data_IF_188395339815
#
_entry.id   IF_188395339815
#
_cell.length_a   1.000
_cell.length_b   1.000
_cell.length_c   1.000
_cell.angle_alpha   90.00
_cell.angle_beta   90.00
_cell.angle_gamma   90.00
#
_symmetry.space_group_name_H-M   'P 1'
#
loop_
_entity.id
_entity.type
_entity.pdbx_description
1 polymer ?
#
# COMPACT_ATOMS: atom_id res chain seq x y z
N UNK A 1 17.99 11.44 37.33
CA UNK A 1 16.78 11.43 36.85
C UNK A 1 17.19 11.30 35.58
N UNK A 2 16.71 10.09 34.76
CA UNK A 2 17.31 9.63 33.07
C UNK A 2 15.55 10.68 32.30
N UNK A 3 16.23 11.60 31.54
CA UNK A 3 15.28 12.44 30.49
C UNK A 3 15.14 11.47 29.13
N UNK A 4 13.90 11.53 28.91
CA UNK A 4 13.61 10.76 27.56
C UNK A 4 12.81 11.76 26.54
N UNK A 5 13.69 11.93 25.56
CA UNK A 5 13.14 13.14 24.75
C UNK A 5 12.36 12.73 23.32
N UNK A 6 10.55 12.52 22.96
CA UNK A 6 10.32 12.23 21.89
C UNK A 6 9.93 12.95 20.52
N UNK A 7 9.66 13.05 19.77
CA UNK A 7 8.69 14.16 18.65
C UNK A 7 7.14 14.49 19.32
N UNK A 8 6.04 13.60 19.22
CA UNK A 8 5.15 14.12 19.94
C UNK A 8 4.61 13.90 21.11
N UNK A 9 3.73 14.42 21.92
CA UNK A 9 2.98 14.86 23.45
C UNK A 9 2.54 13.64 23.24
N UNK A 10 1.90 12.86 22.37
CA UNK A 10 0.72 11.44 22.54
C UNK A 10 1.91 10.10 22.89
N UNK A 11 2.87 10.42 21.90
CA UNK A 11 4.17 9.32 22.61
C UNK A 11 4.28 9.50 23.80
N UNK A 12 5.01 10.78 24.01
CA UNK A 12 5.19 11.21 25.31
C UNK A 12 4.63 10.45 26.64
N UNK A 13 3.22 10.66 26.63
CA UNK A 13 2.43 10.16 27.18
C UNK A 13 2.05 8.81 27.43
N UNK A 14 1.99 8.08 26.30
CA UNK A 14 2.03 6.74 26.17
C UNK A 14 3.94 5.88 26.85
N UNK A 15 4.34 6.54 26.58
CA UNK A 15 6.01 5.84 26.63
C UNK A 15 6.48 6.68 28.56
N UNK A 16 5.50 7.13 28.64
CA UNK A 16 5.65 8.04 30.58
C UNK A 16 5.13 6.78 31.11
N UNK A 17 3.92 5.74 30.46
CA UNK A 17 3.21 5.12 31.34
C UNK A 17 4.02 3.87 31.76
N UNK A 18 4.82 3.57 30.50
CA UNK A 18 5.45 2.24 30.48
C UNK A 18 6.99 2.43 31.47
N UNK A 19 7.23 3.91 31.48
CA UNK A 19 8.39 3.86 32.89
C UNK A 19 8.41 4.30 33.86
N UNK A 20 9.04 3.75 34.46
CA UNK A 20 9.44 4.02 35.84
C UNK A 20 9.27 6.11 35.59
N UNK A 21 9.31 6.31 37.49
CA UNK A 21 9.20 7.74 38.23
C UNK A 21 10.67 8.10 37.82
N UNK A 22 11.52 7.77 37.58
CA UNK A 22 12.99 7.69 37.55
C UNK A 22 13.07 8.28 36.05
N UNK A 23 12.09 8.19 35.07
CA UNK A 23 12.13 8.97 33.75
C UNK A 23 11.39 10.13 34.24
N UNK A 24 11.67 11.19 33.41
CA UNK A 24 11.24 12.20 32.69
C UNK A 24 10.71 12.29 31.14
N UNK A 25 9.76 12.04 30.74
CA UNK A 25 9.53 12.33 29.29
C UNK A 25 8.76 13.26 28.09
N UNK A 26 9.80 14.11 27.89
CA UNK A 26 8.99 15.62 26.89
C UNK A 26 9.42 15.07 25.60
N UNK A 27 8.64 15.58 25.06
CA UNK A 27 7.94 16.00 23.52
C UNK A 27 9.06 17.50 22.77
N UNK A 28 9.16 17.17 22.14
CA UNK A 28 10.14 18.30 21.25
C UNK A 28 9.28 18.87 20.31
N UNK A 29 7.93 18.89 20.16
CA UNK A 29 7.01 18.73 19.10
C UNK A 29 7.27 18.85 17.86
N UNK A 30 8.16 17.87 16.68
CA UNK A 30 8.57 17.76 15.56
C UNK A 30 9.94 18.00 15.61
N UNK A 31 9.77 18.73 14.38
CA UNK A 31 10.98 19.55 13.57
C UNK A 31 11.25 20.73 14.63
N UNK A 32 12.91 20.58 15.17
CA UNK A 32 13.08 21.42 16.56
C UNK A 32 14.19 23.29 15.52
N UNK A 33 14.46 22.89 14.41
CA UNK A 33 15.48 24.18 13.47
C UNK A 33 15.02 23.88 12.23
N UNK A 34 15.28 24.46 11.45
CA UNK A 34 15.28 24.54 9.64
C UNK A 34 16.01 25.58 9.55
N UNK A 35 15.78 25.43 7.95
CA UNK A 35 16.41 26.22 7.01
C UNK A 35 15.86 27.52 6.92
N UNK A 36 16.24 28.85 7.30
CA UNK A 36 15.70 29.69 6.69
C UNK A 36 15.54 30.00 5.14
N UNK A 37 13.84 30.58 5.64
CA UNK A 37 13.30 30.64 3.92
C UNK A 37 13.75 31.85 3.54
N UNK A 38 15.17 31.94 3.07
CA UNK A 38 16.03 32.97 2.51
C UNK A 38 16.83 32.24 1.42
N UNK A 39 17.73 32.65 0.50
CA UNK A 39 18.71 32.58 -0.37
C UNK A 39 19.45 32.68 0.46
N UNK A 40 20.87 31.89 0.31
CA UNK A 40 22.24 31.48 0.51
C UNK A 40 22.16 30.57 2.28
N UNK A 41 21.07 30.06 2.33
CA UNK A 41 21.06 29.51 4.01
C UNK A 41 21.72 27.80 3.95
N UNK A 42 21.97 27.19 2.80
CA UNK A 42 23.19 25.84 1.73
C UNK A 42 24.12 26.95 0.67
N UNK A 43 24.98 26.85 1.62
CA UNK A 43 26.41 27.63 0.81
C UNK A 43 26.95 26.21 -0.14
N UNK A 44 26.97 26.25 -1.24
CA UNK A 44 27.62 24.63 -2.33
C UNK A 44 29.03 24.70 -2.47
N UNK A 45 29.70 25.71 -2.09
CA UNK A 45 30.97 26.17 -2.59
C UNK A 45 31.35 26.20 -1.13
N UNK A 46 30.74 25.77 -0.19
CA UNK A 46 31.57 25.75 1.35
C UNK A 46 30.87 24.26 2.10
N UNK A 47 31.53 23.14 1.36
CA UNK A 47 31.26 21.95 1.49
C UNK A 47 29.59 21.66 1.65
N UNK A 48 28.51 22.01 0.97
CA UNK A 48 26.65 22.47 1.43
C UNK A 48 26.80 23.22 2.92
N UNK A 49 27.48 24.12 3.75
CA UNK A 49 27.26 24.11 4.70
C UNK A 49 25.59 24.83 4.69
N UNK A 50 24.77 24.40 5.93
CA UNK A 50 24.00 25.07 6.49
C UNK A 50 23.76 25.77 7.65
N UNK A 51 22.90 27.12 7.95
CA UNK A 51 22.56 27.97 8.55
C UNK A 51 21.36 27.65 8.84
N UNK A 52 21.32 26.75 9.73
CA UNK A 52 20.36 26.20 10.79
C UNK A 52 19.32 27.44 12.00
N UNK A 53 18.47 27.84 11.86
CA UNK A 53 17.59 28.33 12.95
C UNK A 53 16.49 27.21 13.45
N UNK A 54 16.38 28.10 15.11
CA UNK A 54 15.20 27.51 15.48
C UNK A 54 14.09 28.08 15.64
N UNK A 55 13.44 27.35 15.10
CA UNK A 55 11.51 27.87 15.36
C UNK A 55 10.92 28.61 16.06
N UNK A 56 10.45 29.21 16.30
CA UNK A 56 9.99 30.48 16.97
C UNK A 56 9.14 29.71 18.11
N UNK A 57 8.15 28.65 17.85
CA UNK A 57 7.42 28.09 18.38
C UNK A 57 7.99 26.54 18.96
N UNK A 58 8.89 26.34 18.39
CA UNK A 58 9.79 25.29 19.08
C UNK A 58 10.84 25.69 20.69
N UNK A 59 11.06 26.98 20.50
CA UNK A 59 12.29 27.79 21.00
C UNK A 59 11.96 27.55 22.90
N UNK A 60 10.38 27.44 22.77
CA UNK A 60 10.27 28.04 24.32
C UNK A 60 10.33 26.34 24.97
N UNK A 61 9.98 25.05 24.36
CA UNK A 61 10.41 24.32 24.15
C UNK A 61 11.27 23.64 24.78
N UNK A 62 12.31 23.82 23.89
CA UNK A 62 13.50 23.55 23.44
C UNK A 62 14.69 24.00 25.05
N UNK A 63 14.03 25.27 25.41
CA UNK A 63 13.95 25.66 26.55
C UNK A 63 14.01 25.00 27.65
N UNK A 64 12.33 24.57 28.15
CA UNK A 64 12.15 23.92 29.20
C UNK A 64 13.15 22.32 28.90
N UNK A 65 13.16 21.58 27.21
CA UNK A 65 14.17 20.38 27.31
C UNK A 65 15.41 20.58 28.02
N UNK A 66 16.16 21.99 28.10
CA UNK A 66 17.39 22.42 28.21
C UNK A 66 17.73 22.50 29.73
N UNK A 67 16.55 22.88 30.53
CA UNK A 67 16.67 23.03 32.02
C UNK A 67 16.49 21.61 32.57
N UNK A 68 15.25 20.62 32.00
CA UNK A 68 15.32 19.42 32.50
C UNK A 68 16.48 18.48 31.98
N UNK A 69 17.49 18.90 30.92
CA UNK A 69 18.65 17.83 30.22
C UNK A 69 19.65 18.54 31.63
N UNK A 70 19.97 19.43 31.98
CA UNK A 70 20.96 20.13 32.92
C UNK A 70 21.09 18.84 34.33
N UNK A 71 19.64 18.85 34.78
CA UNK A 71 19.61 18.13 35.96
C UNK A 71 19.26 16.65 35.62
N UNK A 72 19.09 16.14 34.43
CA UNK A 72 19.29 14.68 34.32
C UNK A 72 20.52 13.71 34.02
N UNK A 73 20.78 13.04 34.66
CA UNK A 73 22.34 12.37 34.53
C UNK A 73 22.14 11.15 32.80
N UNK A 74 21.42 11.23 32.45
CA UNK A 74 21.23 10.54 31.20
C UNK A 74 20.18 11.57 30.46
N UNK A 75 20.38 11.59 29.04
CA UNK A 75 19.50 11.63 27.99
C UNK A 75 19.20 10.68 26.62
N UNK A 76 18.07 10.48 27.08
CA UNK A 76 17.75 9.30 26.02
C UNK A 76 16.38 10.02 24.73
N UNK A 77 17.37 9.77 23.48
CA UNK A 77 16.36 10.21 22.58
C UNK A 77 15.80 9.52 21.92
N UNK A 78 14.46 9.58 21.90
CA UNK A 78 13.37 7.93 21.50
C UNK A 78 12.56 8.87 20.71
N UNK A 79 13.09 9.56 19.22
CA UNK A 79 12.22 9.69 18.64
C UNK A 79 12.25 8.72 17.39
N UNK A 80 11.03 8.68 16.28
CA UNK A 80 10.84 7.81 15.28
C UNK A 80 12.07 6.86 14.45
N UNK A 81 12.00 5.78 14.28
CA UNK A 81 13.31 4.78 14.04
C UNK A 81 13.22 5.76 12.59
N UNK A 82 12.98 6.18 12.15
CA UNK A 82 13.51 6.85 10.11
C UNK A 82 14.59 7.84 10.65
N UNK A 83 15.02 8.14 9.23
CA UNK A 83 16.20 9.54 9.45
C UNK A 83 15.51 10.56 9.63
N UNK A 84 14.50 10.46 9.34
CA UNK A 84 13.28 12.25 10.31
C UNK A 84 13.78 12.22 11.15
N UNK A 85 12.85 11.19 12.14
CA UNK A 85 13.18 10.93 13.28
C UNK A 85 14.93 11.03 13.94
N UNK A 86 15.90 10.48 13.31
CA UNK A 86 17.66 10.68 13.37
C UNK A 86 17.67 12.06 13.32
N UNK A 87 17.43 12.98 12.08
CA UNK A 87 17.31 14.35 12.19
C UNK A 87 16.68 14.70 13.86
N UNK A 88 15.36 15.09 13.89
CA UNK A 88 15.25 15.29 15.12
C UNK A 88 16.23 15.31 16.32
N UNK A 89 16.65 13.68 16.55
CA UNK A 89 17.82 13.64 17.34
C UNK A 89 18.94 14.26 17.48
N UNK A 90 19.27 14.53 16.39
CA UNK A 90 20.90 15.41 16.37
C UNK A 90 20.22 16.49 16.48
N UNK A 91 19.62 17.40 15.82
CA UNK A 91 19.04 18.74 15.94
C UNK A 91 18.35 18.66 17.41
N UNK A 92 17.87 17.95 18.89
CA UNK A 92 18.34 18.17 19.85
C UNK A 92 18.96 18.47 20.37
N UNK A 93 20.18 17.39 20.10
CA UNK A 93 21.32 17.11 20.64
C UNK A 93 22.31 18.03 20.73
N UNK A 94 22.57 18.72 19.28
CA UNK A 94 23.16 20.05 18.41
C UNK A 94 22.69 21.49 19.49
N UNK A 95 21.21 21.58 19.56
CA UNK A 95 20.67 22.25 20.34
C UNK A 95 21.01 22.41 21.90
N UNK A 96 21.09 21.03 22.96
CA UNK A 96 21.33 21.66 24.14
C UNK A 96 23.21 21.45 24.08
N UNK A 97 23.78 21.04 23.21
CA UNK A 97 25.32 21.26 23.08
C UNK A 97 24.97 22.78 23.22
N UNK A 98 24.47 23.23 21.78
CA UNK A 98 25.11 25.03 21.86
C UNK A 98 24.48 25.80 23.51
N UNK A 99 23.26 25.32 23.82
CA UNK A 99 23.07 25.76 25.33
C UNK A 99 23.76 25.57 26.55
N UNK A 100 24.26 24.75 26.77
CA UNK A 100 25.54 24.00 27.49
C UNK A 100 24.33 23.19 28.42
N UNK A 101 23.72 22.79 28.04
CA UNK A 101 22.60 21.81 28.97
C UNK A 101 23.32 20.55 29.05
N UNK A 102 24.05 20.03 28.43
CA UNK A 102 24.62 19.00 28.78
C UNK A 102 26.44 19.03 29.15
N UNK A 103 26.12 18.78 30.41
CA UNK A 103 27.71 19.18 31.09
C UNK A 103 28.59 17.69 31.13
N UNK A 104 28.59 16.63 31.95
CA UNK A 104 28.53 15.29 32.07
C UNK A 104 27.47 14.38 31.42
N UNK A 105 26.43 14.42 31.13
CA UNK A 105 25.23 14.19 30.76
C UNK A 105 25.68 12.91 29.53
N UNK A 106 25.60 11.75 29.90
CA UNK A 106 25.67 10.40 28.91
C UNK A 106 23.78 10.66 27.77
N UNK A 107 24.34 10.82 26.67
CA UNK A 107 23.03 10.84 25.29
C UNK A 107 23.55 9.59 24.58
N UNK A 108 22.27 8.97 24.91
CA UNK A 108 21.98 7.90 24.03
C UNK A 108 20.64 8.27 22.74
N UNK A 109 20.67 7.01 22.02
CA UNK A 109 19.93 7.04 21.18
C UNK A 109 18.86 5.72 21.48
N UNK A 110 17.47 5.15 21.24
CA UNK A 110 16.58 4.42 21.55
C UNK A 110 16.05 4.01 20.07
N UNK A 111 15.30 3.37 19.66
CA UNK A 111 14.66 2.82 18.31
C UNK A 111 13.28 1.98 18.72
N UNK A 112 12.45 2.01 18.75
CA UNK A 112 11.18 1.13 18.25
C UNK A 112 10.50 1.03 17.29
N UNK A 113 10.13 -0.36 16.89
CA UNK A 113 9.35 -0.23 15.40
C UNK A 113 7.64 0.07 16.43
N UNK A 114 7.29 -0.43 17.08
CA UNK A 114 5.83 -0.48 18.49
C UNK A 114 6.37 0.64 19.02
N UNK A 115 5.30 1.07 19.61
CA UNK A 115 4.88 1.59 20.66
C UNK A 115 4.15 0.74 22.21
N UNK A 116 5.04 -0.39 22.34
CA UNK A 116 4.45 -1.09 23.09
C UNK A 116 5.30 -1.23 24.85
N UNK A 117 4.45 -1.72 25.60
CA UNK A 117 5.72 -1.69 26.77
C UNK A 117 6.89 -2.55 26.80
N UNK A 118 6.64 -3.88 25.73
CA UNK A 118 7.99 -4.69 25.68
C UNK A 118 8.73 -4.00 24.75
N UNK A 119 8.34 -3.76 23.81
CA UNK A 119 9.50 -2.91 22.76
C UNK A 119 10.01 -1.71 23.33
N UNK A 120 9.47 -0.95 23.92
CA UNK A 120 10.03 0.14 24.66
C UNK A 120 11.32 -0.03 25.76
N UNK A 121 10.25 -1.29 26.46
CA UNK A 121 11.71 -1.57 27.74
C UNK A 121 13.00 -2.43 26.91
N UNK A 122 12.68 -2.75 25.71
CA UNK A 122 13.40 -3.60 25.09
C UNK A 122 14.93 -2.38 24.34
N UNK A 123 14.31 -1.89 24.00
CA UNK A 123 15.27 -0.65 23.08
C UNK A 123 15.61 -0.08 24.59
N UNK A 124 15.07 0.62 25.45
CA UNK A 124 16.13 0.89 26.75
C UNK A 124 17.08 0.07 26.95
N UNK A 125 17.18 -0.69 27.05
CA UNK A 125 18.06 -1.86 27.33
C UNK A 125 19.24 -1.84 26.25
N UNK A 126 18.92 -1.80 25.48
CA UNK A 126 19.83 -1.69 24.18
C UNK A 126 19.91 -0.44 23.48
N UNK A 127 20.17 0.58 24.19
CA UNK A 127 20.49 2.12 23.88
C UNK A 127 21.91 2.25 22.74
N UNK A 128 22.01 2.92 21.47
CA UNK A 128 22.79 2.90 20.64
C UNK A 128 23.49 4.70 20.64
N UNK A 129 24.53 5.18 19.79
CA UNK A 129 24.58 6.68 19.00
C UNK A 129 23.30 7.01 17.97
N UNK A 130 23.43 7.93 17.95
CA UNK A 130 23.10 8.62 16.67
C UNK A 130 24.10 8.22 15.44
N UNK A 131 23.05 7.73 14.36
CA UNK A 131 23.44 7.24 12.88
C UNK A 131 23.59 8.39 12.29
N UNK A 132 24.81 8.69 12.43
CA UNK A 132 25.27 9.90 11.38
C UNK A 132 24.97 9.76 9.62
N UNK A 133 25.15 8.25 9.78
CA UNK A 133 24.73 7.85 7.77
C UNK A 133 23.40 8.41 8.05
N UNK A 134 22.96 8.29 8.30
CA UNK A 134 21.13 8.89 8.54
C UNK A 134 20.80 10.33 8.72
N UNK A 135 21.22 10.54 9.61
CA UNK A 135 21.59 12.26 9.61
C UNK A 135 22.31 12.79 8.39
N UNK A 136 23.24 12.45 8.05
CA UNK A 136 23.62 13.02 6.79
C UNK A 136 23.11 12.93 5.35
N UNK A 137 22.06 11.52 5.25
CA UNK A 137 21.18 11.13 4.22
C UNK A 137 20.00 12.72 4.21
N UNK A 138 19.55 12.67 5.71
CA UNK A 138 18.70 13.82 5.69
C UNK A 138 18.79 15.11 5.36
N UNK A 139 20.51 15.49 5.97
CA UNK A 139 20.93 17.00 5.46
C UNK A 139 20.79 16.92 3.74
N UNK A 140 21.57 16.28 3.35
CA UNK A 140 21.69 15.80 1.51
C UNK A 140 20.62 16.16 0.94
N UNK A 141 19.90 15.70 1.69
CA UNK A 141 18.16 15.30 0.11
C UNK A 141 17.35 16.72 1.09
N UNK A 142 17.61 17.52 2.58
CA UNK A 142 17.04 18.68 2.66
C UNK A 142 17.87 19.99 1.91
N UNK A 143 18.99 19.65 2.07
CA UNK A 143 20.08 20.48 0.97
C UNK A 143 19.59 20.59 -0.74
N UNK A 144 19.23 19.36 -1.24
CA UNK A 144 18.66 19.35 -2.86
C UNK A 144 17.64 20.29 -2.88
N UNK A 145 16.39 19.86 -1.80
CA UNK A 145 14.95 20.44 -2.15
C UNK A 145 15.42 22.22 -1.95
N UNK A 146 15.88 22.61 -1.38
CA UNK A 146 16.41 24.07 -0.33
C UNK A 146 17.17 24.18 -2.10
N UNK A 147 17.77 23.84 -2.72
CA UNK A 147 19.32 24.35 -3.54
C UNK A 147 18.10 24.07 -5.27
N UNK A 148 17.20 23.13 -5.18
CA UNK A 148 16.41 23.02 -6.78
C UNK A 148 15.15 24.06 -6.32
N UNK A 149 14.47 24.76 -5.15
CA UNK A 149 13.64 25.58 -4.61
C UNK A 149 13.82 26.76 -4.85
N UNK A 150 15.31 26.83 -4.45
CA UNK A 150 15.45 28.30 -4.44
C UNK A 150 16.18 28.70 -5.73
N UNK A 151 16.75 27.56 -6.81
CA UNK A 151 17.59 28.22 -8.03
C UNK A 151 16.73 28.07 -9.28
N UNK A 152 15.17 26.97 -9.25
CA UNK A 152 14.70 26.87 -10.12
C UNK A 152 12.93 27.68 -9.95
N UNK A 153 12.67 28.31 -8.49
CA UNK A 153 11.49 29.01 -8.81
C UNK A 153 11.59 30.34 -9.51
N UNK A 154 12.80 30.84 -9.53
CA UNK A 154 13.20 31.94 -9.92
C UNK A 154 13.18 32.06 -11.78
N UNK A 155 13.44 31.20 -12.08
CA UNK A 155 13.56 30.71 -13.85
C UNK A 155 12.28 30.70 -13.94
N UNK A 156 11.25 29.92 -13.02
CA UNK A 156 9.44 30.05 -13.72
C UNK A 156 8.72 31.01 -13.38
N UNK A 157 9.40 31.64 -12.81
CA UNK A 157 8.66 32.93 -12.17
C UNK A 157 8.83 34.24 -13.74
N UNK A 158 9.94 33.93 -14.21
CA UNK A 158 11.02 34.92 -15.31
C UNK A 158 9.90 34.51 -16.28
N UNK A 159 10.10 32.55 -16.63
CA UNK A 159 9.40 32.33 -18.00
C UNK A 159 8.13 32.00 -17.55
N UNK A 160 7.75 31.51 -16.72
CA UNK A 160 5.83 31.51 -16.71
C UNK A 160 5.02 32.43 -15.87
N UNK A 161 4.08 33.26 -16.32
CA UNK A 161 3.89 34.20 -15.78
C UNK A 161 2.51 33.12 -14.96
N UNK A 162 2.23 33.39 -13.62
CA UNK A 162 1.43 32.36 -12.43
C UNK A 162 2.13 31.29 -11.87
N UNK A 163 3.17 30.70 -12.23
CA UNK A 163 4.09 29.74 -11.70
C UNK A 163 4.41 30.31 -10.61
N UNK A 164 4.31 29.38 -9.39
CA UNK A 164 4.60 29.27 -7.47
C UNK A 164 6.18 29.02 -7.65
N UNK A 165 5.98 27.65 -7.86
CA UNK A 165 7.52 27.48 -7.54
C UNK A 165 7.70 26.13 -8.09
N UNK A 166 8.95 25.63 -8.18
CA UNK A 166 9.61 24.50 -8.56
C UNK A 166 10.13 23.61 -7.29
N UNK A 167 10.36 22.15 -7.72
CA UNK A 167 10.51 21.42 -6.60
C UNK A 167 10.77 20.14 -6.98
N UNK A 168 11.81 19.29 -5.95
CA UNK A 168 12.02 17.72 -6.41
C UNK A 168 10.78 17.25 -6.80
N UNK A 169 10.00 17.11 -6.06
CA UNK A 169 9.01 16.40 -5.70
C UNK A 169 7.47 16.64 -6.19
N UNK A 170 7.10 17.90 -6.73
CA UNK A 170 6.06 18.79 -7.13
C UNK A 170 6.56 18.62 -8.45
N UNK A 171 7.68 19.33 -8.98
CA UNK A 171 7.91 19.19 -10.63
C UNK A 171 7.69 17.79 -11.28
N UNK A 172 8.36 16.25 -11.06
CA UNK A 172 8.53 15.51 -11.35
C UNK A 172 6.53 14.53 -11.26
N UNK A 173 6.20 15.19 -10.10
CA UNK A 173 4.67 14.47 -10.03
C UNK A 173 3.92 15.29 -11.46
N UNK A 174 4.14 16.46 -10.98
CA UNK A 174 3.36 17.06 -12.27
C UNK A 174 3.39 16.75 -14.39
N UNK A 175 4.95 16.41 -14.19
CA UNK A 175 5.41 16.26 -15.47
C UNK A 175 4.54 14.69 -15.46
N UNK A 176 4.40 13.48 -14.20
CA UNK A 176 3.71 12.56 -14.55
C UNK A 176 2.43 12.38 -15.41
N UNK A 177 1.85 13.60 -14.48
CA UNK A 177 0.77 13.87 -14.81
C UNK A 177 0.59 14.56 -15.90
N UNK A 178 1.23 15.59 -16.83
CA UNK A 178 1.24 16.08 -17.91
C UNK A 178 1.23 14.79 -18.70
N UNK A 179 2.40 14.04 -18.74
CA UNK A 179 3.15 12.84 -19.93
C UNK A 179 1.36 12.04 -19.74
N UNK A 180 1.07 11.28 -18.82
CA UNK A 180 -0.43 10.84 -19.18
C UNK A 180 -0.94 11.59 -19.48
N UNK A 181 -1.95 13.00 -19.30
CA UNK A 181 -3.22 13.54 -20.00
C UNK A 181 -2.90 13.71 -21.81
N UNK A 182 -1.35 13.87 -21.61
CA UNK A 182 -1.00 13.96 -23.25
C UNK A 182 -0.98 12.31 -23.98
N UNK A 183 -1.00 11.28 -23.06
CA UNK A 183 -1.07 9.90 -23.74
C UNK A 183 -3.09 9.81 -23.64
N UNK A 184 -3.53 10.53 -23.07
CA UNK A 184 -5.16 10.61 -22.57
C UNK A 184 -5.44 11.26 -24.20
N UNK A 185 -4.61 12.52 -24.59
CA UNK A 185 -5.36 13.75 -25.80
C UNK A 185 -4.97 12.72 -26.86
N UNK A 186 -3.37 12.07 -27.10
CA UNK A 186 -2.98 11.27 -28.04
C UNK A 186 -4.17 10.42 -28.59
N UNK A 187 -4.71 9.45 -27.45
CA UNK A 187 -5.33 8.09 -27.91
C UNK A 187 -6.93 8.41 -28.74
N UNK A 188 -6.29 7.68 -29.62
CA UNK A 188 -7.67 7.34 -30.53
C UNK A 188 -8.32 6.10 -30.19
N UNK A 189 -9.71 6.34 -30.18
CA UNK A 189 -10.67 5.17 -29.93
C UNK A 189 -10.91 4.87 -30.93
N UNK A 190 -10.69 2.83 -30.60
CA UNK A 190 -11.02 2.22 -32.24
C UNK A 190 -12.22 1.61 -31.40
N UNK A 191 -13.24 1.42 -32.41
CA UNK A 191 -14.54 0.54 -32.56
C UNK A 191 -14.20 -1.12 -32.76
N UNK A 192 -14.68 -1.84 -31.83
CA UNK A 192 -14.76 -3.20 -32.07
C UNK A 192 -16.29 -3.87 -30.79
N UNK A 193 -16.07 -5.21 -31.60
CA UNK A 193 -17.57 -6.14 -30.98
C UNK A 193 -16.82 -7.09 -30.39
N UNK A 194 -18.12 -7.53 -29.41
CA UNK A 194 -18.34 -8.52 -28.68
C UNK A 194 -19.28 -9.28 -29.63
N UNK A 195 -18.96 -11.02 -29.68
CA UNK A 195 -20.21 -11.81 -30.15
C UNK A 195 -20.69 -12.91 -29.02
N UNK A 196 -21.34 -12.83 -28.22
CA UNK A 196 -21.96 -13.82 -27.39
C UNK A 196 -22.68 -14.60 -27.60
N UNK A 197 -22.73 -15.99 -27.30
CA UNK A 197 -24.16 -17.05 -27.54
C UNK A 197 -24.37 -18.03 -26.57
N UNK A 198 -25.80 -17.60 -26.05
CA UNK A 198 -26.25 -17.85 -25.18
C UNK A 198 -26.50 -19.83 -25.72
N UNK A 199 -25.80 -20.89 -25.35
CA UNK A 199 -26.12 -22.35 -25.66
C UNK A 199 -26.73 -22.99 -24.70
N UNK A 200 -27.46 -24.28 -25.31
CA UNK A 200 -28.24 -25.27 -24.17
C UNK A 200 -27.90 -26.49 -24.55
N UNK A 201 -27.12 -27.22 -23.94
CA UNK A 201 -26.96 -28.53 -24.13
C UNK A 201 -27.48 -29.29 -22.84
N UNK A 202 -28.11 -30.35 -23.08
CA UNK A 202 -29.06 -31.15 -22.37
C UNK A 202 -28.69 -30.81 -19.93
N UNK A 203 -28.68 -29.33 -20.55
CA UNK A 203 -27.94 -28.56 -19.36
C UNK A 203 -29.35 -27.35 -19.46
N UNK A 204 -29.27 -26.11 -18.33
CA UNK A 204 -29.37 -24.88 -17.78
C UNK A 204 -28.48 -24.35 -19.47
N UNK A 205 -29.23 -23.19 -19.96
CA UNK A 205 -27.81 -22.33 -20.78
C UNK A 205 -26.97 -22.00 -20.38
N UNK A 206 -25.67 -21.37 -20.56
CA UNK A 206 -24.50 -21.05 -20.61
C UNK A 206 -24.04 -20.38 -21.61
N UNK A 207 -24.13 -18.94 -21.01
CA UNK A 207 -22.99 -17.71 -22.54
C UNK A 207 -21.73 -17.95 -22.62
N UNK A 208 -21.43 -18.05 -24.16
CA UNK A 208 -20.38 -18.47 -24.76
C UNK A 208 -20.05 -17.14 -25.40
N UNK A 209 -18.45 -16.86 -25.78
CA UNK A 209 -17.87 -15.57 -26.48
C UNK A 209 -17.44 -16.61 -28.09
N UNK A 210 -17.33 -15.77 -28.78
CA UNK A 210 -16.80 -16.05 -30.19
C UNK A 210 -15.39 -15.85 -30.18
N UNK A 211 -14.62 -17.27 -29.99
CA UNK A 211 -13.30 -17.03 -30.23
C UNK A 211 -12.27 -17.17 -31.48
N UNK A 212 -13.11 -17.77 -32.45
CA UNK A 212 -12.92 -18.30 -33.66
C UNK A 212 -13.54 -18.14 -34.41
N UNK A 213 -13.37 -17.48 -35.68
CA UNK A 213 -14.33 -17.19 -37.09
C UNK A 213 -13.86 -17.24 -38.22
N UNK A 214 -14.50 -17.93 -39.39
CA UNK A 214 -13.73 -18.09 -40.38
C UNK A 214 -12.20 -19.14 -40.59
N UNK A 215 -12.28 -19.98 -39.20
CA UNK A 215 -10.79 -20.97 -39.02
C UNK A 215 -10.42 -20.25 -38.11
N UNK A 216 -10.17 -18.92 -37.77
CA UNK A 216 -8.92 -18.29 -37.36
C UNK A 216 -9.38 -17.85 -35.99
N UNK A 217 -8.67 -17.55 -35.08
CA UNK A 217 -8.48 -17.47 -33.58
C UNK A 217 -8.77 -16.30 -33.88
N UNK A 218 -9.68 -15.48 -33.20
CA UNK A 218 -9.97 -13.34 -32.89
C UNK A 218 -9.70 -13.25 -31.79
N UNK A 219 -8.96 -12.12 -31.82
CA UNK A 219 -8.51 -11.30 -30.42
C UNK A 219 -9.86 -9.88 -30.75
N UNK A 220 -9.62 -9.64 -29.35
CA UNK A 220 -10.34 -8.23 -29.23
C UNK A 220 -10.71 -7.12 -30.25
N UNK A 221 -9.88 -6.67 -31.12
CA UNK A 221 -9.84 -5.85 -32.38
C UNK A 221 -10.62 -6.46 -33.90
N UNK A 222 -10.25 -7.69 -33.71
CA UNK A 222 -10.52 -8.58 -34.64
C UNK A 222 -12.05 -8.35 -35.35
N UNK A 223 -12.99 -7.91 -34.81
CA UNK A 223 -14.58 -7.36 -35.48
C UNK A 223 -14.20 -6.30 -35.18
N UNK A 224 -13.89 -5.40 -35.94
CA UNK A 224 -13.95 -3.63 -35.87
C UNK A 224 -14.84 -3.44 -36.67
N UNK A 225 -15.70 -3.74 -36.91
CA UNK A 225 -17.12 -3.05 -37.53
C UNK A 225 -18.50 -4.15 -37.39
N UNK A 226 -19.73 -3.39 -37.11
CA UNK A 226 -21.27 -4.13 -37.22
C UNK A 226 -21.15 -5.00 -38.24
N UNK A 227 -20.91 -4.87 -39.62
CA UNK A 227 -21.27 -6.00 -40.46
C UNK A 227 -20.31 -7.24 -40.28
N UNK A 228 -18.98 -6.81 -40.12
CA UNK A 228 -18.22 -8.28 -39.29
C UNK A 228 -19.21 -8.85 -38.13
N UNK A 229 -19.55 -8.06 -36.91
CA UNK A 229 -19.91 -8.73 -35.88
C UNK A 229 -21.50 -9.20 -36.49
N UNK A 230 -21.84 -8.86 -37.16
CA UNK A 230 -23.40 -9.60 -37.86
C UNK A 230 -23.27 -10.47 -38.53
N UNK A 231 -22.06 -10.93 -39.46
CA UNK A 231 -21.65 -11.75 -40.43
C UNK A 231 -21.30 -13.24 -39.42
N UNK A 232 -20.77 -12.61 -38.14
CA UNK A 232 -20.16 -13.84 -37.20
C UNK A 232 -21.44 -14.70 -36.56
N UNK A 233 -22.56 -13.52 -35.81
CA UNK A 233 -23.85 -13.82 -34.88
C UNK A 233 -24.92 -14.47 -35.97
N UNK A 234 -24.46 -14.34 -37.50
CA UNK A 234 -25.00 -14.87 -38.55
C UNK A 234 -24.81 -16.58 -39.05
N UNK A 235 -23.26 -16.51 -38.83
CA UNK A 235 -22.38 -18.18 -38.99
C UNK A 235 -22.98 -18.89 -37.29
N UNK A 236 -23.02 -18.13 -36.39
CA UNK A 236 -23.48 -18.69 -35.24
C UNK A 236 -24.72 -19.19 -35.12
N UNK A 237 -25.57 -18.32 -35.64
CA UNK A 237 -27.20 -19.06 -35.56
C UNK A 237 -27.34 -19.95 -36.57
N UNK A 238 -26.87 -20.30 -37.45
CA UNK A 238 -27.35 -21.33 -39.02
C UNK A 238 -26.41 -22.44 -38.22
N UNK A 239 -24.95 -22.30 -37.36
CA UNK A 239 -23.92 -23.23 -36.98
C UNK A 239 -24.71 -24.64 -36.03
N UNK A 240 -24.17 -25.99 -36.88
CA UNK A 240 -24.61 -27.07 -35.79
C UNK A 240 -23.17 -27.32 -34.49
N UNK A 241 -22.95 -27.01 -33.47
CA UNK A 241 -22.58 -26.94 -32.12
C UNK A 241 -22.06 -28.16 -31.69
N UNK A 242 -20.87 -28.60 -31.28
CA UNK A 242 -20.68 -29.43 -30.53
C UNK A 242 -19.94 -29.15 -29.43
N UNK A 243 -19.94 -29.48 -28.65
CA UNK A 243 -18.57 -29.59 -27.08
C UNK A 243 -17.20 -30.23 -27.00
N UNK A 244 -16.55 -29.33 -27.90
CA UNK A 244 -14.96 -30.14 -28.13
C UNK A 244 -14.01 -30.56 -26.70
N UNK A 245 -14.02 -29.64 -26.22
CA UNK A 245 -13.53 -30.04 -24.61
C UNK A 245 -13.88 -29.50 -23.26
N UNK A 246 -13.58 -29.66 -22.46
CA UNK A 246 -13.87 -29.23 -20.94
C UNK A 246 -12.67 -29.39 -19.94
N UNK A 247 -12.14 -28.27 -20.41
CA UNK A 247 -10.83 -28.43 -19.41
C UNK A 247 -11.18 -27.74 -17.63
N UNK A 248 -10.87 -28.83 -17.08
CA UNK A 248 -11.00 -28.35 -15.58
C UNK A 248 -9.42 -28.04 -14.58
N UNK A 249 -9.01 -26.95 -14.80
CA UNK A 249 -8.08 -26.63 -14.17
C UNK A 249 -7.94 -26.13 -12.75
N UNK A 250 -7.10 -26.61 -11.89
CA UNK A 250 -6.90 -26.03 -10.53
C UNK A 250 -6.05 -24.80 -10.67
N UNK A 251 -6.29 -23.60 -9.77
CA UNK A 251 -5.77 -22.57 -9.41
C UNK A 251 -5.65 -22.34 -8.08
N UNK A 252 -4.21 -22.18 -7.95
CA UNK A 252 -4.30 -21.88 -6.34
C UNK A 252 -4.18 -20.40 -6.20
N UNK A 253 -4.59 -19.37 -5.52
CA UNK A 253 -4.35 -18.18 -5.49
C UNK A 253 -3.72 -17.43 -4.11
N UNK A 254 -2.83 -16.95 -3.85
CA UNK A 254 -2.07 -16.76 -2.76
C UNK A 254 -2.55 -15.68 -2.21
N UNK A 255 -2.43 -14.84 -0.83
CA UNK A 255 -2.67 -13.96 -0.16
C UNK A 255 -1.46 -12.77 -0.82
N UNK A 256 -1.79 -11.05 -0.94
CA UNK A 256 -1.22 -10.13 -1.10
C UNK A 256 -0.15 -10.00 0.46
N UNK A 257 1.17 -9.59 0.49
CA UNK A 257 1.91 -9.57 1.43
C UNK A 257 1.28 -8.21 2.65
N UNK A 258 1.56 -8.32 3.78
CA UNK A 258 1.43 -7.08 4.78
C UNK A 258 1.53 -5.93 3.98
N UNK A 259 0.99 -5.04 4.61
CA UNK A 259 1.10 -3.72 4.22
C UNK A 259 2.48 -2.73 4.14
N UNK A 260 2.85 -2.26 3.01
CA UNK A 260 3.80 -0.95 2.96
C UNK A 260 3.05 0.18 3.31
N UNK A 261 3.81 1.24 3.15
CA UNK A 261 3.32 2.65 3.53
C UNK A 261 2.37 3.32 1.97
N UNK A 262 3.01 2.66 1.04
CA UNK A 262 2.13 2.74 -0.50
C UNK A 262 1.17 2.27 -0.49
N UNK A 263 1.17 0.64 -0.41
CA UNK A 263 -0.19 -0.30 -0.65
C UNK A 263 -1.40 0.22 0.44
N UNK A 264 -0.47 0.60 1.98
CA UNK A 264 -1.72 1.21 2.67
C UNK A 264 -2.82 2.30 2.42
N UNK A 265 -1.90 3.40 1.81
CA UNK A 265 -2.68 4.20 1.34
C UNK A 265 -3.52 3.68 0.18
N UNK A 266 -2.92 3.18 -1.22
CA UNK A 266 -3.82 2.76 -2.26
C UNK A 266 -5.22 1.85 -1.61
N UNK A 267 -4.81 1.35 -0.75
CA UNK A 267 -6.03 0.25 -0.22
C UNK A 267 -7.04 1.04 0.23
N UNK A 268 -6.40 1.81 1.50
CA UNK A 268 -6.90 2.87 2.10
C UNK A 268 -8.37 4.14 1.53
N UNK A 269 -7.46 3.76 -0.14
CA UNK A 269 -8.29 5.40 -1.07
C UNK A 269 -9.73 4.03 -1.51
N UNK A 270 -8.99 3.09 -2.11
CA UNK A 270 -9.69 2.19 -2.51
C UNK A 270 -11.46 1.79 -1.85
N UNK A 271 -10.71 1.71 -0.81
CA UNK A 271 -12.04 0.97 -0.06
C UNK A 271 -12.47 1.74 1.07
N UNK A 272 -11.63 2.46 1.61
CA UNK A 272 -12.12 3.21 2.66
C UNK A 272 -12.74 5.41 1.82
N UNK A 273 -12.19 5.33 0.66
CA UNK A 273 -12.13 6.88 0.55
C UNK A 273 -11.69 7.38 0.90
N UNK A 274 -10.21 6.73 1.77
CA UNK A 274 -8.95 8.25 2.06
C UNK A 274 -7.95 8.73 1.43
N UNK A 275 -8.38 9.91 1.23
CA UNK A 275 -6.73 10.63 0.73
C UNK A 275 -5.53 10.05 1.78
N UNK A 276 -4.49 10.16 0.78
CA UNK A 276 -2.95 9.91 1.43
C UNK A 276 -2.64 10.51 2.88
N UNK A 277 -3.14 11.80 2.74
CA UNK A 277 -2.73 12.50 3.99
C UNK A 277 -3.72 12.01 5.80
N UNK A 278 -5.30 11.74 5.16
CA UNK A 278 -6.19 11.14 6.10
C UNK A 278 -5.48 9.73 6.94
N UNK A 279 -5.04 8.99 5.42
CA UNK A 279 -4.53 7.59 5.85
C UNK A 279 -3.23 7.78 6.84
N UNK A 280 -2.71 9.02 6.46
CA UNK A 280 -1.77 8.83 7.27
C UNK A 280 -1.56 9.69 8.98
N UNK A 281 -2.28 10.43 9.21
CA UNK A 281 -2.93 11.02 9.88
C UNK A 281 -3.77 9.89 10.92
N UNK A 282 -4.41 9.07 10.87
CA UNK A 282 -4.77 7.69 11.13
C UNK A 282 -3.97 7.06 11.73
N UNK A 283 -3.09 6.31 10.82
CA UNK A 283 -2.14 5.34 11.14
C UNK A 283 -0.93 6.10 12.12
N UNK A 284 -0.78 7.40 12.25
CA UNK A 284 0.29 8.26 13.12
C UNK A 284 -0.35 7.75 14.87
N UNK A 285 -2.06 7.90 15.11
CA UNK A 285 -2.73 8.17 15.82
C UNK A 285 -2.64 6.79 16.41
N UNK A 286 -2.93 5.62 15.53
CA UNK A 286 -3.04 4.05 15.91
C UNK A 286 -1.43 4.11 16.24
N UNK A 287 -0.51 4.26 15.58
CA UNK A 287 1.24 3.90 16.01
C UNK A 287 1.24 4.59 17.33
N UNK A 288 0.75 5.61 17.60
CA UNK A 288 1.65 6.98 18.69
C UNK A 288 0.78 6.27 20.20
N UNK A 289 -0.75 5.23 19.61
CA UNK A 289 -1.48 4.92 20.75
C UNK A 289 -2.66 5.95 21.02
N UNK A 290 -4.45 5.80 21.07
CA UNK A 290 -5.34 5.99 21.86
C UNK A 290 -5.77 5.16 23.52
N UNK A 291 -5.48 6.64 23.55
CA UNK A 291 -5.72 6.56 25.45
C UNK A 291 -4.92 5.57 26.04
N UNK A 292 -5.78 4.44 26.69
CA UNK A 292 -5.01 3.67 27.74
C UNK A 292 -4.53 2.25 26.69
N UNK A 293 -4.68 2.23 25.64
CA UNK A 293 -4.19 0.93 24.86
C UNK A 293 -2.97 0.93 24.39
N UNK A 294 -1.78 1.82 24.30
CA UNK A 294 -0.67 2.08 23.61
C UNK A 294 -0.74 2.10 21.85
N UNK A 295 -0.08 2.05 21.63
CA UNK A 295 0.53 1.86 20.21
C UNK A 295 -0.48 0.47 19.40
N UNK A 296 -1.15 0.48 18.68
CA UNK A 296 -1.83 -0.36 17.73
C UNK A 296 -1.25 -1.06 16.81
N UNK A 297 -0.61 -0.28 16.20
CA UNK A 297 0.22 -0.50 14.77
C UNK A 297 1.60 -0.79 14.88
N UNK A 298 2.28 -1.16 14.17
CA UNK A 298 3.57 -0.94 14.09
C UNK A 298 3.90 0.28 13.36
N UNK A 299 5.71 0.88 13.02
CA UNK A 299 5.51 2.22 12.53
C UNK A 299 5.16 1.90 11.34
N UNK A 300 4.35 3.09 10.64
CA UNK A 300 3.64 3.06 9.23
C UNK A 300 4.28 4.07 8.40
N UNK A 301 5.65 4.37 8.34
CA UNK A 301 6.35 4.89 7.34
C UNK A 301 7.34 3.68 6.93
N UNK A 302 7.07 2.50 5.98
CA UNK A 302 7.78 1.35 6.00
C UNK A 302 7.61 1.23 4.51
N UNK A 303 8.90 0.58 3.54
CA UNK A 303 8.73 -0.15 2.37
C UNK A 303 9.07 -1.65 2.86
N UNK A 304 9.16 -2.37 4.15
CA UNK A 304 9.70 -3.59 4.53
C UNK A 304 7.94 -4.34 4.27
N UNK A 305 8.83 -5.49 3.76
CA UNK A 305 7.33 -6.10 4.15
C UNK A 305 7.70 -7.41 5.21
N UNK A 306 9.09 -7.67 5.89
CA UNK A 306 9.47 -8.68 7.12
C UNK A 306 7.73 -8.25 8.37
N UNK A 307 7.98 -9.49 8.51
CA UNK A 307 6.83 -9.53 10.08
C UNK A 307 7.76 -10.36 11.14
N UNK A 308 7.81 -9.71 12.34
CA UNK A 308 8.62 -10.61 13.32
C UNK A 308 8.00 -11.76 13.64
N UNK A 309 8.88 -12.80 13.48
CA UNK A 309 8.39 -14.52 14.61
C UNK A 309 7.49 -14.39 15.38
N UNK A 310 6.98 -13.48 16.18
CA UNK A 310 6.54 -13.52 17.27
C UNK A 310 5.00 -12.89 16.66
N UNK A 311 5.20 -11.83 15.59
CA UNK A 311 4.27 -11.51 14.69
C UNK A 311 3.19 -12.57 13.71
N UNK A 312 4.33 -13.44 13.40
CA UNK A 312 3.52 -14.36 12.33
C UNK A 312 2.83 -15.62 13.33
N UNK A 313 3.38 -15.96 14.37
CA UNK A 313 2.58 -17.00 15.19
C UNK A 313 1.66 -16.25 15.89
N UNK A 314 1.12 -15.17 16.46
CA UNK A 314 -0.02 -14.70 16.90
C UNK A 314 -0.96 -14.72 15.70
N UNK A 315 -0.38 -14.12 14.27
CA UNK A 315 -1.37 -13.96 13.54
C UNK A 315 -1.76 -15.92 13.21
N UNK A 316 -0.85 -16.81 12.93
CA UNK A 316 -1.39 -18.12 12.70
C UNK A 316 -2.58 -18.75 14.18
N UNK A 317 -1.87 -18.22 15.23
CA UNK A 317 -3.27 -18.78 16.69
C UNK A 317 -4.48 -18.22 15.81
N UNK A 318 -4.32 -16.63 15.82
CA UNK A 318 -5.97 -15.97 15.61
C UNK A 318 -6.19 -16.81 14.13
N UNK A 319 -5.85 -17.28 12.90
CA UNK A 319 -6.37 -17.77 12.37
C UNK A 319 -6.90 -18.83 12.89
N UNK A 320 -6.23 -19.80 13.70
CA UNK A 320 -6.43 -21.34 14.05
C UNK A 320 -7.94 -21.32 14.57
N UNK A 321 -7.96 -20.54 15.42
CA UNK A 321 -9.18 -19.60 16.72
C UNK A 321 -9.83 -19.50 15.73
N UNK A 322 -10.07 -19.00 14.70
CA UNK A 322 -11.14 -17.79 14.10
C UNK A 322 -11.96 -18.73 12.78
N UNK A 323 -10.92 -19.37 11.72
CA UNK A 323 -11.11 -19.88 10.81
C UNK A 323 -10.82 -21.63 10.94
N UNK A 324 -10.24 -22.11 11.87
CA UNK A 324 -9.43 -23.62 11.84
C UNK A 324 -8.44 -23.65 11.00
N UNK A 325 -8.19 -24.78 11.61
CA UNK A 325 -6.39 -25.74 11.13
C UNK A 325 -6.30 -25.67 9.52
N UNK A 326 -7.46 -25.58 8.92
CA UNK A 326 -7.40 -25.82 7.41
C UNK A 326 -7.19 -24.73 6.93
N UNK A 327 -7.36 -23.30 7.54
CA UNK A 327 -6.68 -22.36 6.76
C UNK A 327 -5.36 -21.52 7.33
N UNK A 328 -4.87 -22.51 7.90
CA UNK A 328 -3.38 -22.45 8.53
C UNK A 328 -2.35 -22.78 7.91
N UNK A 329 -1.67 -22.07 6.74
CA UNK A 329 -0.39 -22.77 5.83
C UNK A 329 0.55 -23.90 6.91
N UNK A 330 0.83 -25.20 6.60
CA UNK A 330 2.14 -25.87 6.98
C UNK A 330 3.20 -25.16 7.67
N UNK A 331 3.58 -23.94 6.19
CA UNK A 331 4.48 -23.19 6.87
C UNK A 331 4.30 -21.78 6.98
N UNK A 332 4.89 -21.19 7.93
CA UNK A 332 5.08 -19.67 8.04
C UNK A 332 5.12 -19.00 6.15
N UNK A 333 4.33 -17.50 6.34
CA UNK A 333 4.45 -17.46 4.80
C UNK A 333 5.69 -15.95 5.23
N UNK A 334 6.87 -15.75 4.32
CA UNK A 334 7.84 -14.51 4.59
C UNK A 334 7.43 -14.23 2.79
N UNK A 335 7.32 -13.07 2.83
CA UNK A 335 7.47 -11.66 2.04
C UNK A 335 9.18 -11.13 1.69
N UNK A 336 9.60 -10.89 0.36
CA UNK A 336 10.79 -10.07 0.23
C UNK A 336 10.25 -8.98 -0.81
N UNK A 337 11.07 -8.00 -0.18
CA UNK A 337 10.95 -6.88 -0.91
C UNK A 337 11.45 -6.79 -1.85
N UNK A 338 11.16 -6.37 -3.18
CA UNK A 338 11.93 -5.86 -4.31
C UNK A 338 12.46 -4.70 -4.65
N UNK A 339 12.19 -3.79 -3.73
CA UNK A 339 12.89 -2.84 -3.67
C UNK A 339 14.54 -2.77 -3.35
N UNK A 340 15.71 -2.11 -4.51
CA UNK A 340 17.20 -2.45 -3.88
C UNK A 340 17.73 -1.46 -3.05
N UNK A 341 16.69 -0.31 -2.82
CA UNK A 341 17.34 0.51 -1.80
C UNK A 341 16.19 0.88 -0.78
N UNK A 342 15.80 -0.51 -0.16
CA UNK A 342 14.55 -0.47 0.83
C UNK A 342 15.19 -0.04 2.35
N UNK A 343 15.16 1.52 2.50
CA UNK A 343 15.83 2.23 3.46
C UNK A 343 14.81 1.77 4.77
N UNK A 344 15.88 1.12 5.47
CA UNK A 344 16.04 0.55 6.93
C UNK A 344 14.74 -0.88 7.13
N UNK A 345 15.33 -1.63 7.51
CA UNK A 345 15.03 -2.96 7.82
C UNK A 345 13.37 -2.49 8.82
N UNK A 346 13.11 -1.85 8.59
CA UNK A 346 11.62 -2.12 9.47
C UNK A 346 10.14 -3.39 9.21
N UNK A 347 9.94 -3.13 9.83
CA UNK A 347 8.79 -4.30 9.85
C UNK A 347 7.42 -3.51 9.13
N UNK A 348 6.78 -4.68 8.50
CA UNK A 348 5.62 -4.27 7.83
C UNK A 348 4.50 -3.59 8.56
N UNK A 349 3.71 -3.07 8.03
CA UNK A 349 2.67 -2.51 8.92
C UNK A 349 1.65 -3.13 8.84
N UNK A 350 1.54 -3.65 10.70
CA UNK A 350 0.42 -4.61 11.45
C UNK A 350 0.12 -4.64 12.93
N UNK A 351 -1.05 -5.01 13.10
CA UNK A 351 -1.54 -4.85 14.67
C UNK A 351 -0.03 -4.98 15.58
N UNK A 352 -0.06 -4.59 16.55
CA UNK A 352 1.04 -4.74 17.52
C UNK A 352 0.59 -6.14 18.04
N UNK A 353 -0.66 -6.65 18.56
CA UNK A 353 -1.22 -7.95 19.28
C UNK A 353 -2.37 -7.80 18.07
N UNK A 354 -2.48 -8.98 17.58
CA UNK A 354 -2.88 -9.41 16.49
C UNK A 354 -4.29 -9.82 17.47
N UNK A 355 -4.22 -10.43 18.51
CA UNK A 355 -5.42 -11.07 19.00
C UNK A 355 -6.74 -9.53 19.42
N UNK A 356 -6.24 -8.70 19.36
CA UNK A 356 -6.87 -7.73 19.49
C UNK A 356 -7.70 -7.16 18.18
N UNK A 357 -8.86 -8.02 18.42
CA UNK A 357 -9.67 -7.98 16.88
C UNK A 357 -10.29 -6.33 16.72
N UNK A 358 -10.51 -6.11 15.38
CA UNK A 358 -11.13 -4.88 15.53
C UNK A 358 -12.76 -4.65 16.18
N UNK A 359 -13.37 -5.65 16.10
CA UNK A 359 -15.05 -5.74 17.10
C UNK A 359 -14.33 -5.30 18.61
N UNK A 360 -13.11 -5.86 19.25
CA UNK A 360 -13.35 -5.87 20.69
C UNK A 360 -12.64 -4.22 20.59
N UNK A 361 -11.98 -3.65 20.48
CA UNK A 361 -11.78 -2.19 20.22
C UNK A 361 -12.78 -1.10 20.16
N UNK A 362 -12.95 0.36 20.94
CA UNK A 362 -13.63 1.27 21.03
C UNK A 362 -12.79 2.05 20.14
N UNK A 363 -12.72 2.45 18.67
CA UNK A 363 -11.90 3.59 18.01
C UNK A 363 -12.82 4.17 17.44
N UNK A 364 -12.16 5.69 17.30
CA UNK A 364 -13.42 6.39 16.27
C UNK A 364 -13.41 5.99 15.05
N UNK A 365 -14.38 6.02 14.64
CA UNK A 365 -14.88 6.21 12.74
C UNK A 365 -13.41 6.03 12.08
N UNK A 366 -12.55 6.44 11.57
CA UNK A 366 -11.53 6.36 11.02
C UNK A 366 -10.28 5.34 10.97
N UNK A 367 -10.00 5.87 12.96
CA UNK A 367 -8.84 4.79 13.37
C UNK A 367 -9.69 3.31 13.22
N UNK A 368 -11.08 2.91 13.53
CA UNK A 368 -11.69 2.20 13.35
C UNK A 368 -11.64 1.45 12.21
N UNK A 369 -12.20 1.80 11.07
CA UNK A 369 -11.98 1.68 10.12
C UNK A 369 -10.80 1.07 9.01
N UNK A 370 -9.84 1.55 10.04
CA UNK A 370 -8.12 1.76 9.08
C UNK A 370 -7.63 0.52 9.90
N UNK A 371 -7.24 0.35 11.14
CA UNK A 371 -7.33 -0.61 11.77
C UNK A 371 -7.73 -1.92 11.63
N UNK A 372 -9.23 -2.07 10.97
CA UNK A 372 -9.68 -3.04 10.42
C UNK A 372 -9.03 -3.57 8.99
N UNK A 373 -8.81 -3.00 8.38
CA UNK A 373 -8.22 -2.69 7.36
C UNK A 373 -6.82 -3.48 7.49
N UNK A 374 -5.82 -3.13 8.22
CA UNK A 374 -4.53 -3.22 8.21
C UNK A 374 -5.03 -4.63 9.27
N UNK A 375 -5.74 -4.75 9.97
CA UNK A 375 -5.74 -5.89 10.82
C UNK A 375 -6.39 -7.40 10.26
N UNK A 376 -6.90 -6.80 9.42
CA UNK A 376 -7.91 -7.94 8.03
C UNK A 376 -6.41 -8.22 7.14
N UNK A 377 -5.93 -7.46 6.23
CA UNK A 377 -4.60 -7.60 5.71
C UNK A 377 -3.81 -8.52 6.09
N UNK A 378 -3.00 -8.29 7.76
CA UNK A 378 -2.05 -8.90 8.13
C UNK A 378 -2.91 -10.38 8.33
N UNK A 379 -3.74 -10.41 9.03
CA UNK A 379 -4.09 -12.16 9.27
C UNK A 379 -4.45 -12.74 7.92
N UNK A 380 -5.11 -11.93 6.68
CA UNK A 380 -4.96 -13.03 5.42
C UNK A 380 -3.84 -13.43 4.78
N UNK A 381 -2.54 -12.42 5.24
CA UNK A 381 -1.27 -12.81 4.56
C UNK A 381 -0.89 -13.85 4.69
N UNK A 382 -0.66 -14.06 5.90
CA UNK A 382 -0.46 -15.55 6.90
C UNK A 382 -1.89 -17.14 6.64
N UNK A 383 -2.46 -16.88 6.00
CA UNK A 383 -3.50 -17.48 5.61
C UNK A 383 -2.92 -18.45 4.40
N UNK A 384 -3.78 -19.59 4.43
CA UNK A 384 -3.93 -20.46 3.21
C UNK A 384 -4.32 -20.31 2.14
N UNK A 385 -3.91 -20.28 1.08
CA UNK A 385 -4.04 -20.28 -0.19
C UNK A 385 -5.67 -20.34 -0.49
N UNK A 386 -6.78 -19.56 -1.60
CA UNK A 386 -7.79 -19.74 -1.90
C UNK A 386 -7.28 -21.35 -2.92
N UNK A 387 -8.27 -21.77 -3.82
CA UNK A 387 -8.36 -22.82 -4.14
C UNK A 387 -9.70 -22.49 -5.21
N UNK A 388 -9.10 -22.44 -6.56
CA UNK A 388 -10.49 -22.32 -7.30
C UNK A 388 -10.12 -23.43 -8.22
N UNK A 389 -11.47 -23.87 -8.93
CA UNK A 389 -11.45 -24.68 -10.00
C UNK A 389 -12.12 -23.88 -11.12
N UNK A 390 -11.18 -23.58 -12.83
CA UNK A 390 -11.62 -23.19 -13.36
C UNK A 390 -11.61 -24.21 -14.01
N UNK A 391 -12.82 -23.97 -15.00
CA UNK A 391 -13.79 -25.05 -16.03
C UNK A 391 -13.57 -24.04 -17.22
N UNK A 392 -12.91 -24.45 -17.88
CA UNK A 392 -12.96 -23.74 -19.69
C UNK A 392 -13.31 -24.78 -20.46
N UNK A 393 -14.58 -24.44 -21.05
CA UNK A 393 -15.48 -25.08 -21.86
C UNK A 393 -15.01 -24.57 -23.58
N UNK A 394 -14.78 -25.51 -24.86
CA UNK A 394 -14.21 -24.82 -26.17
C UNK A 394 -15.39 -25.55 -26.62
N UNK A 395 -16.04 -24.79 -27.19
CA UNK A 395 -17.59 -25.13 -28.55
C UNK A 395 -17.36 -24.65 -29.86
N UNK A 396 -17.21 -26.12 -30.75
CA UNK A 396 -16.88 -25.62 -32.43
C UNK A 396 -18.11 -26.53 -32.72
N UNK A 397 -17.74 -25.60 -34.19
CA UNK A 397 -19.41 -26.37 -35.70
C UNK A 397 -17.89 -27.28 -36.15
N UNK A 398 -18.47 -28.79 -36.38
CA UNK A 398 -17.61 -29.68 -37.23
C UNK A 398 -16.55 -29.16 -38.06
N UNK A 399 -17.02 -28.04 -39.29
CA UNK A 399 -16.01 -27.43 -39.84
C UNK A 399 -15.16 -26.63 -39.55
N UNK A 400 -14.84 -26.78 -37.94
CA UNK A 400 -13.75 -25.75 -37.58
C UNK A 400 -13.94 -24.59 -37.76
N UNK A 401 -14.69 -23.78 -38.38
CA UNK A 401 -14.78 -22.52 -38.70
C UNK A 401 -15.62 -21.43 -37.64
N UNK A 402 -15.85 -21.79 -37.07
CA UNK A 402 -16.52 -21.13 -35.69
C UNK A 402 -16.27 -22.12 -34.18
N UNK A 403 -15.84 -21.38 -33.28
CA UNK A 403 -15.55 -21.72 -32.29
C UNK A 403 -15.88 -20.67 -31.11
N UNK A 404 -16.36 -21.17 -30.09
CA UNK A 404 -16.63 -20.51 -28.96
C UNK A 404 -16.72 -21.02 -27.67
N UNK A 405 -15.95 -20.01 -26.58
CA UNK A 405 -15.53 -20.18 -25.27
C UNK A 405 -16.48 -20.27 -24.19
N UNK A 406 -16.75 -20.78 -23.29
CA UNK A 406 -17.10 -20.80 -22.09
C UNK A 406 -16.11 -20.65 -20.59
N UNK A 407 -15.70 -19.82 -19.94
CA UNK A 407 -15.28 -19.77 -18.83
C UNK A 407 -15.80 -19.83 -17.54
N UNK A 408 -15.86 -20.61 -16.28
CA UNK A 408 -16.20 -20.51 -15.59
C UNK A 408 -15.41 -20.87 -14.05
N UNK A 409 -15.75 -20.17 -12.82
CA UNK A 409 -14.93 -20.80 -11.70
C UNK A 409 -15.83 -20.58 -10.54
N UNK A 410 -14.84 -22.17 -10.07
CA UNK A 410 -15.91 -22.32 -8.68
C UNK A 410 -14.81 -22.40 -7.32
N UNK A 411 -15.01 -21.32 -6.67
CA UNK A 411 -14.12 -21.77 -5.37
C UNK A 411 -14.44 -22.66 -4.41
N UNK A 412 -13.48 -23.63 -4.07
CA UNK A 412 -13.51 -24.40 -3.86
C UNK A 412 -12.82 -24.83 -2.28
N UNK A 413 -12.22 -23.88 -1.84
CA UNK A 413 -11.27 -23.43 -0.37
C UNK A 413 -11.00 -21.96 -0.36
N UNK A 414 -11.86 -21.38 -0.06
CA UNK A 414 -12.06 -19.58 0.47
C UNK A 414 -10.32 -19.47 0.59
N UNK A 415 -9.74 -20.02 1.49
CA UNK A 415 -8.55 -19.70 2.24
C UNK A 415 -8.84 -17.81 2.62
N UNK A 416 -7.24 -17.07 2.33
CA UNK A 416 -7.24 -16.29 2.57
C UNK A 416 -8.96 -15.01 2.17
N UNK A 417 -9.16 -15.31 1.12
CA UNK A 417 -10.18 -14.64 0.71
C UNK A 417 -11.41 -14.44 1.37
N UNK A 418 -11.84 -15.15 2.88
CA UNK A 418 -12.51 -15.30 3.65
C UNK A 418 -12.50 -13.93 4.65
N UNK A 419 -11.18 -13.55 4.46
CA UNK A 419 -10.83 -12.15 5.33
C UNK A 419 -10.79 -11.04 4.65
N UNK A 420 -10.02 -10.88 3.53
CA UNK A 420 -9.24 -10.02 3.04
C UNK A 420 -9.36 -10.34 0.91
N UNK A 421 -10.14 -9.77 0.23
CA UNK A 421 -10.08 -9.43 -0.80
C UNK A 421 -9.34 -7.75 -1.38
N UNK A 422 -8.03 -7.75 -2.14
CA UNK A 422 -7.88 -6.62 -2.69
C UNK A 422 -8.86 -5.59 -3.57
N UNK A 423 -8.94 -4.28 -2.75
CA UNK A 423 -9.68 -3.54 -4.01
C UNK A 423 -9.16 -3.48 -5.18
N UNK A 424 -9.75 -3.20 -6.40
CA UNK A 424 -9.67 -2.83 -7.40
C UNK A 424 -9.79 -1.50 -8.11
N UNK A 425 -9.33 -1.05 -8.93
CA UNK A 425 -9.49 0.12 -9.55
C UNK A 425 -10.66 0.15 -10.15
N UNK A 426 -11.73 1.37 -10.47
CA UNK A 426 -13.29 0.91 -10.67
C UNK A 426 -13.18 0.56 -12.39
N UNK A 427 -11.98 1.28 -13.04
CA UNK A 427 -11.27 1.17 -14.12
C UNK A 427 -10.65 0.18 -14.66
N UNK A 428 -9.98 -0.63 -13.88
CA UNK A 428 -9.96 -1.99 -14.37
C UNK A 428 -10.76 -3.70 -14.35
N UNK A 429 -12.22 -2.76 -14.40
CA UNK A 429 -12.89 -3.39 -14.84
C UNK A 429 -13.42 -4.01 -16.06
N UNK A 430 -12.31 -3.42 -17.29
CA UNK A 430 -12.74 -3.90 -18.18
C UNK A 430 -11.47 -4.07 -19.64
N UNK A 431 -10.51 -4.31 -18.59
CA UNK A 431 -9.35 -5.29 -19.41
C UNK A 431 -9.16 -6.33 -19.28
N UNK A 432 -8.45 -6.99 -20.30
CA UNK A 432 -8.35 -8.43 -20.71
C UNK A 432 -8.25 -10.08 -19.50
N UNK A 433 -7.60 -9.21 -18.23
CA UNK A 433 -7.52 -10.26 -17.11
C UNK A 433 -8.84 -10.34 -16.28
N UNK A 434 -9.67 -9.37 -16.72
CA UNK A 434 -10.91 -9.48 -16.05
C UNK A 434 -12.38 -10.16 -16.62
N UNK A 435 -11.98 -10.68 -18.04
CA UNK A 435 -12.31 -11.60 -18.68
C UNK A 435 -12.56 -12.75 -18.13
N UNK A 436 -11.80 -12.79 -17.57
CA UNK A 436 -11.70 -14.37 -16.89
C UNK A 436 -11.58 -14.04 -15.89
N UNK A 437 -12.60 -13.45 -15.08
CA UNK A 437 -12.75 -13.31 -13.86
C UNK A 437 -14.56 -13.26 -13.36
N UNK A 438 -15.21 -14.13 -14.25
CA UNK A 438 -16.19 -14.35 -14.42
C UNK A 438 -17.12 -15.64 -13.15
N UNK A 439 -17.30 -15.17 -12.02
CA UNK A 439 -18.06 -15.91 -10.90
C UNK A 439 -18.71 -17.46 -11.46
N UNK A 440 -19.44 -17.35 -12.27
CA UNK A 440 -19.96 -18.19 -13.40
C UNK A 440 -19.77 -18.93 -13.05
N UNK A 441 -20.85 -20.33 -12.58
CA UNK A 441 -20.76 -21.27 -12.28
C UNK A 441 -21.14 -21.71 -13.73
N UNK A 442 -20.68 -22.92 -14.43
CA UNK A 442 -20.95 -23.34 -15.89
C UNK A 442 -21.82 -24.59 -14.67
N UNK A 443 -22.69 -24.95 -15.76
CA UNK A 443 -23.41 -26.32 -15.86
C UNK A 443 -23.01 -27.55 -16.06
N UNK A 444 -23.58 -28.67 -15.57
CA UNK A 444 -22.23 -29.89 -15.60
C UNK A 444 -22.87 -30.26 -17.22
N UNK A 445 -21.56 -30.33 -17.75
CA UNK A 445 -21.62 -30.20 -19.47
C UNK A 445 -20.98 -31.90 -20.21
N UNK A 446 -21.16 -32.33 -21.02
CA UNK A 446 -20.44 -34.02 -21.44
C UNK A 446 -20.20 -32.77 -22.66
N UNK A 447 -18.56 -33.48 -22.96
CA UNK A 447 -17.97 -33.70 -24.01
C UNK A 447 -18.60 -34.60 -25.25
N UNK A 448 -18.46 -34.00 -26.21
CA UNK A 448 -19.14 -34.31 -27.56
C UNK A 448 -20.83 -34.19 -27.90
N UNK A 449 -20.90 -33.91 -26.48
CA UNK A 449 -22.67 -33.56 -26.39
C UNK A 449 -23.03 -32.18 -27.96
N UNK A 450 -24.20 -32.42 -28.55
CA UNK A 450 -24.58 -31.25 -29.48
C UNK A 450 -25.04 -29.36 -28.38
N UNK A 451 -24.58 -28.90 -28.86
CA UNK A 451 -25.06 -27.80 -28.14
C UNK A 451 -26.03 -26.43 -29.17
N UNK A 452 -27.38 -26.37 -28.39
CA UNK A 452 -28.27 -25.57 -28.92
C UNK A 452 -28.07 -23.79 -29.28
N UNK A 453 -28.27 -23.39 -29.83
CA UNK A 453 -27.73 -22.20 -29.79
C UNK A 453 -29.33 -21.49 -29.50
N UNK A 454 -29.22 -20.82 -28.52
CA UNK A 454 -30.55 -19.96 -28.12
C UNK A 454 -30.78 -18.82 -28.12
N UNK A 455 -29.58 -17.86 -28.00
CA UNK A 455 -29.61 -16.73 -28.40
C UNK A 455 -28.09 -16.31 -28.65
N UNK A 456 -27.90 -15.04 -29.89
CA UNK A 456 -26.64 -14.92 -29.81
C UNK A 456 -26.89 -12.82 -29.70
N UNK A 457 -25.98 -12.44 -29.06
CA UNK A 457 -25.97 -10.78 -28.89
C UNK A 457 -24.77 -10.39 -29.51
N UNK A 458 -24.74 -9.22 -29.54
CA UNK A 458 -23.89 -8.41 -30.36
C UNK A 458 -23.27 -7.10 -29.79
N UNK A 459 -22.29 -6.66 -29.27
CA UNK A 459 -22.17 -5.42 -28.32
C UNK A 459 -21.22 -4.67 -29.05
N UNK A 460 -21.46 -3.24 -29.36
CA UNK A 460 -20.62 -2.37 -29.73
C UNK A 460 -19.58 -1.87 -28.67
N UNK A 461 -18.15 -1.88 -28.84
CA UNK A 461 -17.73 -1.29 -27.77
C UNK A 461 -16.73 -0.42 -28.63
N UNK A 462 -15.69 0.65 -27.68
CA UNK A 462 -14.50 1.13 -28.34
C UNK A 462 -13.35 1.22 -27.39
N UNK A 463 -12.24 1.14 -27.64
CA UNK A 463 -11.09 1.37 -26.89
C UNK A 463 -11.25 2.59 -25.94
N UNK A 464 -10.89 2.48 -24.83
CA UNK A 464 -10.92 3.26 -23.44
C UNK A 464 -9.33 4.20 -23.75
N UNK A 465 -8.92 5.21 -23.22
CA UNK A 465 -7.78 5.83 -23.34
C UNK A 465 -6.87 5.37 -21.56
N UNK A 466 -6.13 5.51 -21.48
CA UNK A 466 -5.17 5.17 -20.45
C UNK A 466 -5.72 5.79 -19.31
N UNK A 467 -6.64 4.93 -17.94
CA UNK A 467 -6.56 5.89 -17.36
C UNK A 467 -6.29 6.77 -16.26
N UNK A 468 -6.84 7.72 -15.60
CA UNK A 468 -5.65 8.64 -15.06
C UNK A 468 -5.52 8.27 -13.88
N UNK A 469 -4.26 8.04 -12.95
CA UNK A 469 -3.32 8.12 -11.54
C UNK A 469 -4.27 8.67 -10.88
N UNK A 470 -4.99 7.50 -9.73
CA UNK A 470 -5.71 7.79 -8.76
C UNK A 470 -5.20 7.61 -7.24
#
# INVERSE_FOLDING_TARGET
>A
MNLVIVESPAKAKTINKYLGSEFEVLASYGHIRDLPSKDGSVLPDDDFAMSWEIDARASKRMSEIAEAAKRASRVILATDPDREGEAISWHVLEVLTKKKALKDTHVERVTFNAITRNAVLEAMAAPRQIDMELVEAYLARRALDYLVGFTLSPVLWRKLPGARSAGRVQSVALRIVVDREMEIEKFKAQEYWSVEADLAADSPPFTTRLVKHLGKRIQRLDIPSEAVAFAARDAINSGAFTIKSIEKKPIKRSPAPPFTTSTLQQEASRKLGFTAQRTMQAAQKLYEGVDETGGLITYMRTDGLFVSPEGIAQAREVIADRFGPAFVPSEPRYYKTKAKNAQEAHEAIRPTNITRAPETLRLDGDLQRLYELIWKRMVASQMESARIDRTTVEVETPDGQTGLRATGQVVTFDGFLAVYEEGRDERQKGTETDEDDDSTRLPTLKEGATAKVEAVRTDQHFTEPPPRFS
#
